data_IF_646850210005
#
_entry.id   IF_646850210005
#
_cell.length_a   1.000
_cell.length_b   1.000
_cell.length_c   1.000
_cell.angle_alpha   90.00
_cell.angle_beta   90.00
_cell.angle_gamma   90.00
#
_symmetry.space_group_name_H-M   'P 1'
#
loop_
_entity.id
_entity.type
_entity.pdbx_description
1 polymer ?
#
# COMPACT_ATOMS: atom_id res chain seq x y z
N UNK A 1 -5.28 -20.94 -2.14
CA UNK A 1 -5.93 -19.84 -2.80
C UNK A 1 -6.25 -19.62 -4.68
N UNK A 2 -7.24 -19.10 -4.99
CA UNK A 2 -7.96 -19.54 -5.96
C UNK A 2 -7.83 -18.38 -7.06
N UNK A 3 -6.53 -17.38 -6.65
CA UNK A 3 -5.87 -16.58 -7.56
C UNK A 3 -4.19 -16.64 -8.32
N UNK A 4 -3.95 -17.86 -8.00
CA UNK A 4 -2.77 -18.43 -8.55
C UNK A 4 -2.29 -18.73 -10.13
N UNK A 5 -3.06 -19.04 -10.93
CA UNK A 5 -3.04 -19.62 -11.85
C UNK A 5 -4.48 -18.90 -12.91
N UNK A 6 -4.19 -17.90 -13.86
CA UNK A 6 -4.24 -17.57 -15.45
C UNK A 6 -6.02 -17.16 -14.93
N UNK A 7 -6.20 -17.36 -13.31
CA UNK A 7 -7.67 -16.68 -13.62
C UNK A 7 -7.96 -15.56 -14.03
N UNK A 8 -9.26 -15.77 -15.15
CA UNK A 8 -9.30 -14.45 -16.11
C UNK A 8 -10.11 -13.73 -14.97
N UNK A 9 -9.14 -13.26 -14.47
CA UNK A 9 -9.84 -11.58 -13.24
C UNK A 9 -10.41 -10.95 -14.19
N UNK A 10 -11.86 -10.97 -14.01
CA UNK A 10 -12.99 -10.09 -14.60
C UNK A 10 -14.13 -9.64 -13.40
N UNK A 11 -15.06 -8.60 -13.57
CA UNK A 11 -15.57 -8.06 -12.89
C UNK A 11 -16.77 -8.92 -12.45
N UNK A 12 -17.09 -9.65 -12.94
CA UNK A 12 -18.37 -10.82 -12.38
C UNK A 12 -17.18 -12.13 -12.29
N UNK A 13 -16.43 -11.92 -11.41
CA UNK A 13 -15.53 -13.29 -10.86
C UNK A 13 -16.73 -13.05 -9.44
N UNK A 14 -16.49 -14.55 -9.14
CA UNK A 14 -17.53 -14.69 -7.97
C UNK A 14 -16.87 -15.42 -7.42
N UNK A 15 -16.72 -15.78 -5.71
CA UNK A 15 -16.35 -16.50 -4.64
C UNK A 15 -16.99 -17.04 -3.57
N UNK A 16 -16.84 -18.05 -3.56
CA UNK A 16 -17.94 -19.01 -3.10
C UNK A 16 -17.04 -18.91 -1.35
N UNK A 17 -18.13 -18.76 -0.19
CA UNK A 17 -17.93 -18.70 0.97
C UNK A 17 -17.97 -20.43 1.51
N UNK A 18 -17.47 -21.03 2.72
CA UNK A 18 -17.63 -22.18 2.94
C UNK A 18 -19.30 -22.69 3.37
N UNK A 19 -20.04 -21.41 3.53
CA UNK A 19 -21.45 -21.87 4.07
C UNK A 19 -21.73 -22.00 2.41
N UNK A 20 -21.71 -22.13 1.12
CA UNK A 20 -22.05 -22.12 -0.19
C UNK A 20 -22.54 -21.19 -0.70
N UNK A 21 -22.76 -19.98 0.04
CA UNK A 21 -22.96 -18.47 -0.91
C UNK A 21 -22.11 -17.64 -1.41
N UNK A 22 -22.28 -17.36 -2.60
CA UNK A 22 -21.20 -16.56 -3.43
C UNK A 22 -21.48 -15.18 -3.57
N UNK A 23 -20.46 -14.37 -3.98
CA UNK A 23 -20.27 -12.94 -3.70
C UNK A 23 -19.38 -12.54 -4.81
N UNK A 24 -19.37 -11.11 -5.47
CA UNK A 24 -18.19 -10.94 -6.45
C UNK A 24 -17.15 -11.01 -5.69
N UNK A 25 -16.34 -10.87 -6.28
CA UNK A 25 -14.60 -11.13 -5.92
C UNK A 25 -14.46 -9.51 -5.57
N UNK A 26 -14.65 -9.03 -6.35
CA UNK A 26 -14.38 -7.25 -6.12
C UNK A 26 -14.85 -6.68 -5.07
N UNK A 27 -16.49 -7.17 -4.85
CA UNK A 27 -17.10 -6.87 -3.36
C UNK A 27 -16.05 -7.23 -1.96
N UNK A 28 -15.62 -8.53 -2.12
CA UNK A 28 -14.94 -8.72 -1.27
C UNK A 28 -13.46 -7.74 -1.17
N UNK A 29 -13.03 -7.52 -1.86
CA UNK A 29 -11.73 -6.91 -1.89
C UNK A 29 -12.03 -4.86 -1.72
N UNK A 30 -13.39 -4.60 -2.33
CA UNK A 30 -13.83 -3.32 -1.78
C UNK A 30 -13.13 -3.50 -0.25
N UNK A 31 -14.23 -4.34 0.64
CA UNK A 31 -14.50 -4.19 1.70
C UNK A 31 -13.26 -4.33 2.84
N UNK A 32 -12.60 -5.47 2.29
CA UNK A 32 -11.25 -5.58 3.10
C UNK A 32 -10.01 -4.09 3.00
N UNK A 33 -10.12 -3.28 1.45
CA UNK A 33 -9.53 -2.27 1.53
C UNK A 33 -10.23 -1.27 2.00
N UNK A 34 -11.31 -1.18 2.24
CA UNK A 34 -12.06 0.00 3.15
C UNK A 34 -12.08 -0.40 4.50
N UNK A 35 -11.77 -1.56 5.03
CA UNK A 35 -11.27 -2.16 6.62
C UNK A 35 -9.69 -1.24 6.67
N UNK A 36 -9.05 -2.01 5.90
CA UNK A 36 -7.11 -1.32 5.95
C UNK A 36 -7.28 0.04 5.96
N UNK A 37 -8.28 0.77 5.09
CA UNK A 37 -8.39 2.53 4.82
C UNK A 37 -8.55 2.93 6.00
N UNK A 38 -9.48 2.56 6.86
CA UNK A 38 -10.03 3.01 8.47
C UNK A 38 -9.04 2.63 9.69
N UNK A 39 -8.57 1.59 9.73
CA UNK A 39 -7.83 1.10 10.40
C UNK A 39 -6.21 2.27 10.17
N UNK A 40 -5.58 1.95 8.84
CA UNK A 40 -4.56 3.00 8.66
C UNK A 40 -4.65 3.98 8.91
N UNK A 41 -5.90 5.05 8.85
CA UNK A 41 -6.23 6.13 9.06
C UNK A 41 -6.44 6.73 10.19
N UNK A 42 -6.99 5.68 11.07
CA UNK A 42 -7.15 5.60 12.66
C UNK A 42 -6.01 5.27 13.57
N UNK A 43 -4.81 4.89 12.98
CA UNK A 43 -3.58 4.77 13.60
C UNK A 43 -2.07 6.06 13.32
N UNK A 44 -2.94 6.64 11.98
CA UNK A 44 -2.16 7.51 11.47
C UNK A 44 -3.14 8.88 12.28
N UNK A 45 -4.07 8.93 12.87
CA UNK A 45 -4.25 10.08 13.28
C UNK A 45 -4.16 10.08 15.07
N UNK A 46 -4.01 9.02 15.36
CA UNK A 46 -3.82 8.54 16.86
C UNK A 46 -2.78 9.28 17.37
N UNK A 47 -1.17 9.25 16.11
CA UNK A 47 0.11 9.65 16.73
C UNK A 47 0.33 10.92 15.92
N UNK A 48 -0.69 11.89 15.30
CA UNK A 48 -0.67 13.35 14.79
C UNK A 48 -1.26 14.08 15.57
N UNK A 49 -0.31 15.23 15.47
CA UNK A 49 -0.59 16.20 16.25
C UNK A 49 -2.35 17.34 15.66
N UNK A 50 -2.16 17.13 14.01
CA UNK A 50 -3.47 17.47 13.62
C UNK A 50 -3.71 16.29 12.75
N UNK A 51 -5.13 16.27 12.35
CA UNK A 51 -5.42 15.30 11.09
C UNK A 51 -4.85 15.33 9.97
N UNK A 52 -4.39 14.06 9.31
CA UNK A 52 -3.53 14.11 7.88
C UNK A 52 -5.15 14.51 6.86
N UNK A 53 -5.23 15.03 5.93
CA UNK A 53 -6.16 15.37 4.68
C UNK A 53 -5.55 14.10 4.08
N UNK A 54 -6.79 13.70 3.04
CA UNK A 54 -6.70 12.61 2.13
C UNK A 54 -5.77 12.53 1.48
N UNK A 55 -5.76 14.13 0.60
CA UNK A 55 -5.05 14.48 -0.02
C UNK A 55 -3.98 14.56 0.08
N UNK A 56 -2.76 14.34 1.16
CA UNK A 56 -1.98 14.28 1.83
C UNK A 56 -1.15 12.71 1.30
N UNK A 57 -2.54 11.96 0.93
CA UNK A 57 -2.24 10.72 1.07
C UNK A 57 -2.30 9.21 -0.27
N UNK A 58 -0.87 9.06 0.06
CA UNK A 58 -0.74 8.23 -1.76
C UNK A 58 -0.48 6.85 -1.17
N UNK A 59 -1.86 6.03 -1.11
CA UNK A 59 -1.86 4.48 -1.21
C UNK A 59 -1.05 3.94 -2.00
N UNK A 60 -0.29 2.55 -1.40
CA UNK A 60 -0.03 1.56 -2.23
C UNK A 60 0.03 0.69 -1.91
N UNK A 61 -1.20 -0.54 -3.21
CA UNK A 61 -1.05 -1.66 -3.20
C UNK A 61 -0.23 -2.65 -3.33
N UNK A 62 0.45 -3.19 -2.59
CA UNK A 62 1.43 -4.40 -2.65
C UNK A 62 0.37 -5.41 -3.34
N UNK A 63 1.65 -5.97 -4.64
CA UNK A 63 0.90 -7.49 -5.29
C UNK A 63 1.96 -7.98 -5.72
N UNK A 64 1.74 -9.86 -6.07
CA UNK A 64 2.40 -10.66 -6.16
C UNK A 64 2.83 -9.94 -7.65
N UNK A 65 4.35 -10.26 -8.12
CA UNK A 65 4.56 -10.22 -9.53
C UNK A 65 4.37 -11.08 -10.51
N UNK A 66 3.58 -12.00 -10.61
CA UNK A 66 3.05 -13.31 -10.94
C UNK A 66 1.65 -12.65 -11.64
N UNK A 67 1.46 -11.84 -10.86
CA UNK A 67 0.36 -11.27 -11.67
C UNK A 67 -0.11 -10.37 -13.02
N UNK A 68 -1.39 -11.24 -13.68
CA UNK A 68 -1.33 -10.51 -15.12
C UNK A 68 -2.13 -8.62 -14.79
N UNK A 69 -1.79 -8.51 -16.13
CA UNK A 69 -1.98 -6.77 -15.91
C UNK A 69 -3.67 -6.75 -15.56
N UNK A 70 -4.31 -7.92 -15.61
CA UNK A 70 -5.59 -7.39 -15.30
C UNK A 70 -6.29 -7.33 -14.25
N UNK A 71 -5.16 -8.57 -13.53
CA UNK A 71 -5.48 -8.73 -11.90
C UNK A 71 -4.85 -7.29 -11.37
N UNK A 72 -4.31 -6.72 -11.71
CA UNK A 72 -3.48 -5.46 -11.34
C UNK A 72 -4.67 -4.10 -11.94
N UNK A 73 -5.08 -4.12 -12.45
CA UNK A 73 -6.26 -3.26 -12.85
C UNK A 73 -7.62 -4.24 -12.15
N UNK A 74 -7.54 -5.18 -11.67
CA UNK A 74 -8.95 -5.40 -10.85
C UNK A 74 -8.88 -4.98 -9.37
N UNK A 75 -7.49 -4.90 -8.51
CA UNK A 75 -7.62 -4.63 -7.66
C UNK A 75 -7.52 -2.54 -7.77
N UNK A 76 -7.13 -2.27 -8.47
CA UNK A 76 -7.03 -0.82 -9.04
C UNK A 76 -8.81 -0.23 -8.79
N UNK A 77 -9.47 -1.31 -9.77
CA UNK A 77 -11.06 -1.18 -9.54
C UNK A 77 -11.50 -1.11 -7.81
N UNK A 78 -10.73 -1.95 -7.62
CA UNK A 78 -11.21 -2.63 -5.97
C UNK A 78 -10.53 -1.09 -5.19
N UNK A 79 -9.87 -0.67 -5.44
CA UNK A 79 -9.42 0.83 -4.79
C UNK A 79 -10.42 1.90 -4.79
N UNK A 80 -10.83 2.26 -6.54
CA UNK A 80 -11.33 3.26 -6.95
C UNK A 80 -12.70 2.95 -5.97
N UNK A 81 -13.27 1.52 -5.91
CA UNK A 81 -14.84 1.75 -5.04
C UNK A 81 -14.69 1.49 -3.55
N UNK A 82 -13.41 1.39 -3.06
CA UNK A 82 -13.26 1.60 -2.00
C UNK A 82 -12.80 3.19 -1.20
N UNK A 83 -13.07 4.01 -2.37
CA UNK A 83 -12.71 5.88 -2.30
C UNK A 83 -11.47 5.62 -1.59
N UNK A 84 -10.47 4.86 -1.52
CA UNK A 84 -8.92 5.07 -1.35
C UNK A 84 -8.62 6.08 -2.20
N UNK A 85 -8.94 6.21 -3.46
CA UNK A 85 -8.50 7.54 -4.29
C UNK A 85 -9.68 7.66 -5.22
N UNK A 86 -9.64 8.87 -6.23
CA UNK A 86 -10.31 9.15 -6.68
C UNK A 86 -9.86 9.23 -8.01
N UNK A 87 -10.62 8.26 -9.20
CA UNK A 87 -10.17 8.17 -10.68
C UNK A 87 -9.79 8.97 -11.76
N UNK A 88 -9.77 10.30 -10.88
CA UNK A 88 -9.20 11.69 -11.51
C UNK A 88 -8.02 11.83 -11.00
N UNK A 89 -7.85 11.22 -9.82
CA UNK A 89 -6.69 11.45 -8.97
C UNK A 89 -5.34 9.90 -8.70
N UNK A 90 -4.86 10.13 -10.31
CA UNK A 90 -4.14 8.65 -10.72
C UNK A 90 -2.54 8.40 -9.56
N UNK A 91 -2.21 9.84 -9.27
CA UNK A 91 -1.19 9.99 -8.29
C UNK A 91 -1.20 9.52 -6.86
N UNK A 92 -2.65 9.16 -6.74
CA UNK A 92 -2.76 9.18 -5.06
C UNK A 92 -2.79 7.33 -5.18
N UNK A 93 -2.69 6.49 -6.10
CA UNK A 93 -2.47 5.19 -5.77
C UNK A 93 -1.34 4.35 -6.80
N UNK A 94 -0.67 3.96 -5.86
CA UNK A 94 0.34 2.91 -6.45
C UNK A 94 0.20 1.60 -6.28
N UNK A 95 0.38 0.85 -7.96
CA UNK A 95 0.49 -0.57 -7.44
C UNK A 95 1.70 -1.11 -7.59
N UNK A 96 2.55 -1.54 -6.65
CA UNK A 96 3.71 -1.88 -6.10
C UNK A 96 4.03 -3.53 -6.52
N UNK A 97 4.87 -3.34 -6.70
CA UNK A 97 5.11 -5.87 -7.24
C UNK A 97 5.50 -5.80 -5.48
N UNK A 98 4.88 -7.29 -5.12
CA UNK A 98 5.23 -7.37 -3.25
C UNK A 98 7.20 -7.58 -3.53
N UNK A 99 7.98 -8.38 -4.07
CA UNK A 99 8.95 -8.08 -4.75
C UNK A 99 9.97 -7.01 -4.63
N UNK A 100 9.52 -6.00 -5.14
CA UNK A 100 10.46 -4.74 -5.17
C UNK A 100 10.04 -3.66 -4.14
N UNK A 101 8.55 -3.76 -3.47
CA UNK A 101 8.96 -3.44 -2.28
C UNK A 101 9.41 -4.07 -0.97
N UNK A 102 9.66 -5.65 -1.45
CA UNK A 102 10.70 -5.88 -0.32
C UNK A 102 12.21 -5.72 -0.21
N UNK A 103 12.58 -5.84 -1.80
CA UNK A 103 13.77 -4.81 -2.37
C UNK A 103 14.06 -3.85 -1.38
N UNK A 104 12.82 -3.03 -2.04
CA UNK A 104 13.03 -1.18 -1.05
C UNK A 104 13.52 -1.24 -0.13
N UNK A 105 12.81 -2.01 0.87
CA UNK A 105 12.62 -2.16 2.12
C UNK A 105 13.98 -2.92 2.82
N UNK A 106 14.35 -4.14 2.58
CA UNK A 106 15.55 -4.19 2.16
C UNK A 106 16.95 -3.56 2.41
N UNK A 107 16.58 -2.48 1.75
CA UNK A 107 17.48 -1.77 0.93
C UNK A 107 17.88 -0.45 2.32
N UNK A 108 16.71 0.29 2.79
CA UNK A 108 16.47 0.59 3.58
C UNK A 108 16.56 0.21 4.94
N UNK A 109 16.61 -0.93 5.47
CA UNK A 109 16.57 -1.42 6.55
C UNK A 109 18.44 -1.22 6.96
N UNK A 110 18.82 -1.21 5.92
CA UNK A 110 20.91 -1.69 5.81
C UNK A 110 21.45 -0.29 6.03
N UNK A 111 20.56 0.54 5.07
CA UNK A 111 20.91 1.98 5.22
C UNK A 111 21.31 2.49 6.27
N UNK A 112 19.85 2.05 7.74
CA UNK A 112 19.26 2.65 8.74
C UNK A 112 20.67 1.90 9.60
N UNK A 113 20.48 1.03 9.51
CA UNK A 113 21.66 0.21 10.34
C UNK A 113 23.17 0.60 10.31
N UNK A 114 23.64 1.06 9.06
CA UNK A 114 25.22 1.53 8.59
C UNK A 114 24.90 3.24 9.44
N UNK A 115 23.91 4.06 9.59
CA UNK A 115 24.20 5.38 9.93
C UNK A 115 24.07 5.07 11.45
N UNK A 116 23.30 4.17 12.44
CA UNK A 116 23.47 3.68 13.52
C UNK A 116 24.71 3.75 13.99
N UNK A 117 25.35 2.89 13.14
CA UNK A 117 27.06 2.32 13.82
C UNK A 117 28.00 3.43 13.60
N UNK A 118 27.76 4.25 12.43
CA UNK A 118 28.40 5.55 12.66
C UNK A 118 28.28 6.78 13.39
N UNK A 119 27.16 6.87 13.70
CA UNK A 119 26.56 7.58 15.20
C UNK A 119 27.52 7.47 16.58
N UNK A 120 27.43 5.76 16.80
CA UNK A 120 28.27 5.18 17.54
C UNK A 120 29.61 5.75 17.86
N UNK A 121 30.11 5.53 16.37
CA UNK A 121 31.95 5.74 15.76
C UNK A 121 32.37 7.25 16.27
N UNK A 122 30.96 8.30 15.97
CA UNK A 122 31.30 9.62 15.98
C UNK A 122 30.49 10.67 16.78
N UNK A 123 31.13 10.66 17.98
CA UNK A 123 30.66 11.77 19.13
C UNK A 123 31.05 13.50 18.09
N UNK A 124 29.90 13.86 17.65
CA UNK A 124 29.75 15.42 17.34
C UNK A 124 29.90 16.06 16.14
N UNK A 125 28.69 15.66 15.12
CA UNK A 125 27.93 16.33 14.50
C UNK A 125 26.65 15.73 14.03
N UNK A 126 25.53 16.74 14.14
CA UNK A 126 24.39 16.17 13.97
C UNK A 126 24.20 16.19 12.33
N UNK A 127 24.33 14.94 11.84
CA UNK A 127 23.80 14.72 9.98
C UNK A 127 22.53 14.03 10.39
N UNK A 128 21.47 14.79 9.84
CA UNK A 128 20.08 14.99 9.22
C UNK A 128 20.33 13.62 8.72
N UNK A 129 19.44 12.12 9.00
CA UNK A 129 18.75 11.60 8.22
C UNK A 129 18.83 11.76 6.41
N UNK A 130 19.13 11.21 5.56
CA UNK A 130 19.59 11.04 4.10
C UNK A 130 18.34 10.44 3.55
N UNK A 131 17.34 10.57 3.79
CA UNK A 131 16.00 10.08 3.52
C UNK A 131 15.23 11.41 4.04
N UNK A 132 15.25 12.28 3.50
CA UNK A 132 14.56 14.16 3.08
C UNK A 132 15.15 14.03 1.84
N UNK A 133 14.18 13.40 0.85
CA UNK A 133 13.72 13.62 -0.34
C UNK A 133 12.21 13.10 0.09
N UNK A 134 11.59 13.86 0.77
CA UNK A 134 10.29 13.96 1.12
C UNK A 134 9.99 15.35 0.26
N UNK A 135 8.97 14.90 -0.43
CA UNK A 135 7.87 15.59 -1.05
C UNK A 135 6.91 15.84 0.34
N UNK A 136 7.82 17.75 0.74
CA UNK A 136 7.13 18.09 1.88
C UNK A 136 5.67 18.18 1.47
N UNK A 137 4.87 17.01 1.96
CA UNK A 137 3.32 16.87 2.34
C UNK A 137 2.63 15.63 1.79
N UNK A 138 3.21 14.51 0.94
CA UNK A 138 2.99 13.14 1.06
C UNK A 138 2.79 11.98 1.94
N UNK A 139 2.24 11.31 2.86
CA UNK A 139 2.11 10.34 3.55
C UNK A 139 1.76 9.17 2.81
N UNK A 140 2.99 8.30 2.55
CA UNK A 140 2.88 6.72 1.54
C UNK A 140 2.17 5.81 2.86
N UNK A 141 1.11 5.04 2.29
CA UNK A 141 0.35 4.51 2.93
C UNK A 141 0.61 3.54 2.32
N UNK A 142 1.12 1.86 2.96
CA UNK A 142 1.11 0.81 2.35
C UNK A 142 0.04 -0.23 2.42
N UNK A 143 -0.74 -0.99 1.81
CA UNK A 143 -1.81 -1.92 2.10
C UNK A 143 -1.65 -2.98 1.19
#
# INVERSE_FOLDING_TARGET
MALHHNADVNRDLKLSAANGESILALTVFKHSLVYLKYQALRELNDQAEEPVSRDQIRWVITVPAIWSQQAKQFIREAAYSADLCSIHAYDQLLIALEPEAAAIFCRSLRLSQMHARDKESSTGLVDEPVFKDRDEGCCYMVV
#
